data_IF_467323799686
#
_entry.id   IF_467323799686
#
_cell.length_a   1.000
_cell.length_b   1.000
_cell.length_c   1.000
_cell.angle_alpha   90.00
_cell.angle_beta   90.00
_cell.angle_gamma   90.00
#
_symmetry.space_group_name_H-M   'P 1'
#
loop_
_entity.id
_entity.type
_entity.pdbx_description
1 polymer ?
#
# COMPACT_ATOMS: atom_id res chain seq x y z
N UNK A 1 31.99 -0.77 -37.89
CA UNK A 1 32.54 -0.55 -36.64
C UNK A 1 34.00 -1.04 -36.28
N UNK A 2 35.09 -0.64 -35.75
CA UNK A 2 36.48 -1.53 -35.87
C UNK A 2 35.89 -2.30 -34.36
N UNK A 3 36.61 -3.59 -35.17
CA UNK A 3 36.82 -4.75 -34.18
C UNK A 3 37.02 -4.80 -33.03
N UNK A 4 37.86 -3.83 -32.66
CA UNK A 4 38.92 -3.48 -30.82
C UNK A 4 37.30 -2.76 -30.10
N UNK A 5 36.35 -2.42 -30.73
CA UNK A 5 35.20 -1.42 -30.67
C UNK A 5 33.73 -2.60 -29.80
N UNK A 6 33.90 -3.64 -30.88
CA UNK A 6 33.24 -5.04 -30.57
C UNK A 6 33.73 -5.97 -29.80
N UNK A 7 35.07 -5.86 -29.70
CA UNK A 7 35.23 -6.76 -28.00
C UNK A 7 35.43 -5.26 -27.08
N UNK A 8 35.93 -4.49 -27.02
CA UNK A 8 35.22 -4.03 -25.77
C UNK A 8 33.83 -3.74 -25.55
N UNK A 9 33.08 -3.75 -26.27
CA UNK A 9 31.62 -3.88 -25.77
C UNK A 9 30.91 -5.03 -24.78
N UNK A 10 31.65 -6.37 -25.79
CA UNK A 10 31.86 -7.72 -25.66
C UNK A 10 32.29 -7.95 -24.29
N UNK A 11 33.54 -6.96 -23.30
CA UNK A 11 34.15 -7.24 -22.51
C UNK A 11 33.15 -7.00 -21.25
N UNK A 12 32.67 -5.69 -21.92
CA UNK A 12 31.37 -5.12 -20.56
C UNK A 12 30.53 -5.99 -20.35
N UNK A 13 29.90 -6.14 -21.54
CA UNK A 13 28.62 -7.03 -21.17
C UNK A 13 28.60 -8.50 -20.25
N UNK A 14 29.77 -8.94 -20.65
CA UNK A 14 30.46 -10.19 -20.08
C UNK A 14 30.73 -9.86 -18.55
N UNK A 15 31.06 -8.75 -18.11
CA UNK A 15 30.94 -8.36 -16.35
C UNK A 15 29.38 -8.55 -16.00
N UNK A 16 28.64 -8.22 -16.81
CA UNK A 16 27.03 -8.14 -15.97
C UNK A 16 26.56 -9.07 -15.28
N UNK A 17 26.22 -8.71 -14.02
CA UNK A 17 25.62 -10.09 -13.35
C UNK A 17 24.59 -11.06 -13.90
N UNK A 18 24.10 -10.91 -15.38
CA UNK A 18 23.29 -11.47 -16.25
C UNK A 18 24.07 -12.32 -16.75
N UNK A 19 25.23 -12.09 -17.33
CA UNK A 19 26.19 -12.54 -17.97
C UNK A 19 27.09 -13.82 -17.47
N UNK A 20 27.44 -13.07 -15.93
CA UNK A 20 28.37 -14.01 -15.24
C UNK A 20 29.93 -14.35 -15.89
N UNK A 21 30.33 -13.51 -16.78
CA UNK A 21 31.70 -13.83 -17.10
C UNK A 21 31.68 -14.98 -18.56
N UNK A 22 30.66 -14.94 -18.98
CA UNK A 22 30.60 -16.12 -20.12
C UNK A 22 30.61 -15.59 -21.84
N UNK A 23 31.90 -15.78 -22.06
CA UNK A 23 32.04 -15.10 -23.24
C UNK A 23 31.10 -15.52 -24.51
N UNK A 24 30.60 -16.52 -24.30
CA UNK A 24 30.31 -17.38 -25.75
C UNK A 24 28.74 -16.61 -25.60
N UNK A 25 28.21 -16.07 -24.22
CA UNK A 25 27.08 -15.86 -24.23
C UNK A 25 26.84 -14.17 -24.68
N UNK A 26 27.92 -13.67 -24.13
CA UNK A 26 28.29 -12.30 -24.57
C UNK A 26 28.40 -11.71 -26.03
N UNK A 27 29.22 -12.91 -26.89
CA UNK A 27 29.27 -12.69 -28.51
C UNK A 27 28.04 -12.70 -28.92
N UNK A 28 27.02 -13.75 -28.18
CA UNK A 28 25.68 -14.00 -28.99
C UNK A 28 25.08 -13.01 -28.72
N UNK A 29 25.03 -12.13 -27.63
CA UNK A 29 23.82 -11.13 -27.29
C UNK A 29 24.53 -10.12 -28.08
N UNK A 30 25.78 -9.78 -28.27
CA UNK A 30 26.41 -8.86 -29.24
C UNK A 30 25.99 -9.22 -30.81
N UNK A 31 25.91 -10.13 -31.18
CA UNK A 31 25.30 -10.34 -32.63
C UNK A 31 24.01 -9.98 -32.48
N UNK A 32 22.90 -10.21 -31.39
CA UNK A 32 21.74 -9.84 -32.03
C UNK A 32 21.45 -8.67 -31.37
N UNK A 33 22.50 -7.94 -30.73
CA UNK A 33 21.78 -6.49 -30.28
C UNK A 33 22.09 -5.46 -31.45
N UNK A 34 21.33 -4.50 -31.22
CA UNK A 34 21.75 -3.13 -31.90
C UNK A 34 22.42 -2.05 -30.71
N UNK A 35 23.56 -1.29 -31.19
CA UNK A 35 23.71 -0.05 -30.42
C UNK A 35 23.14 1.10 -30.54
N UNK A 36 22.48 1.77 -29.60
CA UNK A 36 21.69 2.84 -29.57
C UNK A 36 22.54 4.12 -28.29
N UNK A 37 22.74 4.84 -28.26
CA UNK A 37 23.11 6.61 -27.77
C UNK A 37 21.88 7.27 -27.71
N UNK A 38 22.09 7.74 -26.64
CA UNK A 38 21.47 8.68 -25.94
C UNK A 38 22.06 9.90 -25.09
N UNK A 39 21.44 10.63 -25.02
CA UNK A 39 21.77 12.40 -24.47
C UNK A 39 20.97 12.17 -22.85
N UNK A 40 21.63 13.23 -21.99
CA UNK A 40 21.22 13.36 -20.97
C UNK A 40 19.41 14.19 -20.78
N UNK A 41 18.65 13.72 -19.88
CA UNK A 41 17.28 13.54 -19.80
C UNK A 41 16.54 12.79 -21.06
N UNK A 42 17.28 11.72 -21.80
CA UNK A 42 15.89 11.23 -22.64
C UNK A 42 15.52 10.51 -21.58
N UNK A 43 14.33 10.20 -22.32
CA UNK A 43 13.21 8.84 -21.57
C UNK A 43 13.82 7.69 -22.48
N UNK A 44 14.35 6.78 -21.59
CA UNK A 44 14.17 4.90 -22.34
C UNK A 44 13.18 4.22 -22.20
N UNK A 45 12.68 4.89 -20.91
CA UNK A 45 11.48 3.81 -20.84
C UNK A 45 10.19 4.89 -19.99
N UNK A 46 9.03 4.55 -20.24
CA UNK A 46 8.15 4.45 -19.58
C UNK A 46 7.29 3.98 -18.86
N UNK A 47 6.97 4.42 -17.95
CA UNK A 47 6.02 3.22 -16.55
C UNK A 47 4.59 3.04 -17.52
N UNK A 48 4.50 1.60 -17.90
CA UNK A 48 3.20 1.57 -18.34
C UNK A 48 3.22 1.34 -20.25
N UNK A 49 3.97 1.26 -20.00
CA UNK A 49 4.49 1.56 -22.06
C UNK A 49 4.47 -0.09 -22.09
N UNK A 50 3.61 -0.23 -23.06
CA UNK A 50 3.87 -1.85 -23.78
C UNK A 50 5.04 -2.44 -24.51
N UNK A 51 5.92 -1.82 -24.36
CA UNK A 51 7.50 -2.08 -24.89
C UNK A 51 8.17 -3.37 -23.97
N UNK A 52 8.93 -4.01 -24.91
CA UNK A 52 9.83 -5.14 -23.78
C UNK A 52 10.87 -5.31 -24.03
N UNK A 53 11.86 -4.41 -25.01
CA UNK A 53 12.75 -4.61 -25.19
C UNK A 53 14.04 -4.38 -23.88
N UNK A 54 15.12 -5.22 -24.05
CA UNK A 54 16.54 -5.10 -22.90
C UNK A 54 16.84 -4.12 -23.12
N UNK A 55 18.01 -3.42 -22.49
CA UNK A 55 19.17 -2.65 -22.60
C UNK A 55 20.20 -3.40 -21.59
N UNK A 56 21.22 -3.45 -22.17
CA UNK A 56 22.61 -3.54 -21.68
C UNK A 56 23.35 -2.21 -21.42
N UNK A 57 23.42 -1.53 -20.54
CA UNK A 57 24.25 -0.45 -20.31
C UNK A 57 25.85 -0.57 -20.43
N UNK A 58 26.66 0.08 -21.70
CA UNK A 58 27.60 0.01 -22.11
C UNK A 58 28.99 1.50 -21.24
N UNK A 59 27.89 2.27 -21.36
CA UNK A 59 28.45 3.79 -20.78
C UNK A 59 27.52 4.54 -20.23
N UNK A 60 27.40 5.19 -18.86
CA UNK A 60 26.69 6.13 -18.45
C UNK A 60 25.66 5.41 -17.53
N UNK A 61 25.15 6.30 -16.61
CA UNK A 61 24.30 6.31 -16.04
C UNK A 61 22.82 6.22 -16.05
N UNK A 62 21.45 5.73 -15.83
CA UNK A 62 20.02 5.85 -16.13
C UNK A 62 19.49 6.08 -14.55
N UNK A 63 18.49 6.50 -13.96
CA UNK A 63 18.17 7.02 -12.88
C UNK A 63 16.33 6.27 -13.29
N UNK A 64 15.78 5.37 -12.19
CA UNK A 64 14.85 4.48 -12.62
C UNK A 64 14.25 5.05 -11.27
N UNK A 65 12.51 5.69 -11.94
CA UNK A 65 11.74 6.10 -10.62
C UNK A 65 10.25 5.26 -11.17
N UNK A 66 9.96 5.19 -10.18
CA UNK A 66 8.40 4.70 -10.49
C UNK A 66 7.46 5.27 -9.39
N UNK A 67 6.11 5.79 -10.26
CA UNK A 67 5.30 6.99 -9.71
C UNK A 67 5.38 8.35 -9.31
N UNK A 68 7.01 8.72 -9.92
CA UNK A 68 7.80 10.02 -9.74
C UNK A 68 8.65 9.39 -8.35
N UNK A 69 8.68 8.41 -8.04
CA UNK A 69 9.19 8.17 -6.80
C UNK A 69 10.53 7.28 -7.13
N UNK A 70 11.29 8.31 -6.90
CA UNK A 70 13.40 7.68 -6.93
C UNK A 70 13.35 6.67 -6.76
N UNK A 71 13.84 5.08 -7.21
CA UNK A 71 14.31 4.11 -6.59
C UNK A 71 16.02 3.81 -6.45
N UNK A 72 16.19 3.72 -7.93
CA UNK A 72 17.99 3.50 -7.94
C UNK A 72 18.27 4.61 -9.18
N UNK A 73 19.89 4.18 -9.19
CA UNK A 73 20.37 4.59 -10.45
C UNK A 73 21.53 3.37 -10.57
N UNK A 74 21.06 3.36 -12.14
CA UNK A 74 21.66 1.56 -12.51
C UNK A 74 22.56 2.42 -13.56
N UNK A 75 24.28 1.92 -14.28
CA UNK A 75 25.09 2.19 -14.33
C UNK A 75 25.78 1.12 -14.97
N UNK A 76 26.51 1.06 -16.11
CA UNK A 76 27.34 0.35 -17.01
C UNK A 76 28.20 -0.58 -15.75
N UNK A 77 28.10 -2.47 -15.65
CA UNK A 77 27.72 -3.18 -17.05
C UNK A 77 26.58 -3.90 -16.03
N UNK A 78 25.76 -2.88 -15.51
CA UNK A 78 23.54 -3.28 -15.72
C UNK A 78 22.93 -3.81 -16.58
N UNK A 79 21.99 -3.81 -16.83
CA UNK A 79 21.24 -4.27 -17.52
C UNK A 79 20.01 -3.83 -16.78
N UNK A 80 18.92 -3.44 -17.69
CA UNK A 80 17.84 -3.05 -17.65
C UNK A 80 16.26 -3.24 -18.50
N UNK A 81 15.30 -3.06 -18.32
CA UNK A 81 13.65 -3.85 -19.11
C UNK A 81 13.81 -5.13 -18.97
N UNK A 82 14.59 -6.19 -17.75
CA UNK A 82 14.69 -7.58 -17.41
C UNK A 82 13.06 -7.95 -17.30
N UNK A 83 12.77 -7.17 -16.17
CA UNK A 83 11.15 -7.68 -15.95
C UNK A 83 10.61 -7.54 -17.02
N UNK A 84 10.11 -6.81 -18.31
CA UNK A 84 9.27 -6.45 -19.23
C UNK A 84 9.38 -7.79 -20.44
N UNK A 85 10.74 -8.24 -20.27
CA UNK A 85 11.20 -8.83 -21.62
C UNK A 85 10.90 -10.85 -21.00
N UNK A 86 11.05 -10.93 -19.60
CA UNK A 86 10.62 -12.15 -19.46
C UNK A 86 9.31 -12.60 -19.45
N UNK A 87 8.20 -11.68 -19.21
CA UNK A 87 6.58 -11.86 -18.94
C UNK A 87 6.00 -11.45 -20.62
N UNK A 88 5.81 -12.37 -21.57
CA UNK A 88 5.44 -12.21 -22.90
C UNK A 88 3.69 -10.99 -22.04
N UNK A 89 3.68 -9.94 -22.45
CA UNK A 89 2.93 -8.89 -22.70
C UNK A 89 2.87 -7.98 -21.27
N UNK A 90 3.80 -7.79 -20.56
CA UNK A 90 4.22 -7.62 -19.25
C UNK A 90 4.59 -5.88 -19.53
N UNK A 91 4.02 -5.03 -19.24
CA UNK A 91 4.19 -3.72 -19.09
C UNK A 91 4.96 -3.64 -18.15
N UNK A 92 6.05 -2.09 -18.60
CA UNK A 92 7.24 -1.60 -18.35
C UNK A 92 6.62 -0.99 -16.77
N UNK A 93 7.90 -1.90 -16.02
CA UNK A 93 7.22 -1.55 -14.20
C UNK A 93 7.93 -0.04 -13.63
N UNK A 94 8.63 0.74 -14.46
CA UNK A 94 9.50 1.53 -14.38
C UNK A 94 9.55 2.83 -15.61
N UNK A 95 9.22 4.28 -15.00
CA UNK A 95 10.40 5.41 -16.07
C UNK A 95 12.03 5.30 -15.58
N UNK A 96 12.31 5.61 -16.77
CA UNK A 96 13.63 5.46 -16.71
C UNK A 96 14.45 6.52 -17.32
N UNK A 97 15.13 7.44 -17.14
CA UNK A 97 15.51 8.73 -17.65
C UNK A 97 17.34 8.72 -17.61
N UNK A 98 17.90 9.23 -18.94
CA UNK A 98 18.90 9.26 -19.09
C UNK A 98 19.83 10.19 -17.98
N UNK A 99 20.88 9.90 -17.09
CA UNK A 99 21.44 10.75 -16.05
C UNK A 99 22.64 11.52 -16.19
N UNK A 100 23.31 10.71 -16.61
CA UNK A 100 24.73 11.02 -17.59
C UNK A 100 24.70 11.69 -18.47
N UNK A 101 25.77 12.54 -19.16
CA UNK A 101 25.57 13.17 -20.22
C UNK A 101 25.26 12.52 -21.38
N UNK A 102 25.96 11.54 -21.68
CA UNK A 102 25.71 10.14 -22.72
C UNK A 102 25.45 9.26 -22.25
N UNK A 103 24.31 8.56 -22.79
CA UNK A 103 24.62 6.60 -22.39
C UNK A 103 24.61 6.19 -23.67
N UNK A 104 25.44 4.95 -23.73
CA UNK A 104 25.61 4.04 -24.62
C UNK A 104 25.64 2.66 -24.17
N UNK A 105 24.19 1.80 -24.76
CA UNK A 105 23.88 0.64 -24.71
C UNK A 105 23.60 -0.09 -26.07
N UNK A 106 23.73 -1.62 -25.90
CA UNK A 106 22.87 -2.73 -26.56
C UNK A 106 21.56 -2.87 -26.33
N UNK A 107 20.89 -2.90 -27.44
CA UNK A 107 19.48 -2.79 -27.42
C UNK A 107 18.81 -4.19 -27.75
N UNK A 108 18.50 -5.67 -27.06
CA UNK A 108 18.21 -6.76 -27.48
C UNK A 108 16.23 -6.98 -28.16
N UNK A 109 15.88 -7.20 -28.41
CA UNK A 109 14.57 -7.46 -28.45
C UNK A 109 14.21 -8.87 -27.57
N UNK A 110 12.97 -8.48 -26.87
CA UNK A 110 12.60 -9.16 -26.21
C UNK A 110 12.63 -10.39 -26.68
N UNK A 111 12.01 -10.89 -27.99
CA UNK A 111 11.97 -12.23 -28.26
C UNK A 111 12.82 -12.81 -28.85
N UNK A 112 14.53 -12.23 -28.90
CA UNK A 112 15.77 -12.53 -29.00
C UNK A 112 16.17 -12.88 -27.95
N UNK A 113 15.76 -11.97 -26.64
CA UNK A 113 16.34 -12.55 -25.17
C UNK A 113 15.64 -13.54 -24.55
N UNK A 114 13.92 -14.03 -25.08
CA UNK A 114 13.33 -15.40 -24.49
C UNK A 114 14.15 -16.75 -25.43
N UNK A 115 14.44 -16.53 -26.77
CA UNK A 115 14.88 -17.22 -27.55
C UNK A 115 16.80 -17.77 -26.54
N UNK A 116 17.36 -16.53 -26.33
CA UNK A 116 18.16 -16.98 -24.86
C UNK A 116 18.04 -17.56 -24.15
N UNK A 117 16.87 -17.19 -23.42
CA UNK A 117 16.43 -17.59 -21.94
C UNK A 117 16.39 -18.63 -22.48
N UNK A 118 15.99 -19.57 -23.20
CA UNK A 118 15.17 -20.82 -23.29
C UNK A 118 16.58 -21.90 -23.53
N UNK A 119 17.51 -21.25 -24.83
CA UNK A 119 18.53 -21.78 -25.13
C UNK A 119 19.82 -22.01 -24.00
N UNK A 120 19.55 -21.79 -23.01
CA UNK A 120 20.73 -21.10 -22.00
C UNK A 120 20.01 -21.50 -20.45
N UNK A 121 20.12 -22.46 -19.72
CA UNK A 121 19.21 -23.06 -18.55
C UNK A 121 19.78 -21.96 -17.37
N UNK A 122 21.12 -21.82 -17.19
CA UNK A 122 22.01 -21.11 -16.08
C UNK A 122 22.03 -19.34 -16.33
N UNK A 123 21.67 -18.78 -17.58
CA UNK A 123 21.01 -17.55 -17.60
C UNK A 123 19.80 -17.77 -17.45
N UNK A 124 18.97 -18.02 -17.85
CA UNK A 124 17.20 -18.16 -16.89
C UNK A 124 17.01 -18.05 -15.75
N UNK A 125 17.91 -19.04 -14.69
CA UNK A 125 18.17 -19.09 -13.28
C UNK A 125 18.89 -17.74 -12.79
N UNK A 126 19.54 -17.42 -13.32
CA UNK A 126 20.15 -16.27 -12.93
C UNK A 126 19.16 -14.76 -12.97
N UNK A 127 18.63 -14.95 -14.11
CA UNK A 127 17.60 -14.13 -14.42
C UNK A 127 16.52 -14.10 -13.20
N UNK A 128 15.97 -14.79 -13.55
CA UNK A 128 14.93 -15.13 -12.06
C UNK A 128 15.36 -14.81 -10.86
N UNK A 129 16.53 -15.13 -10.42
CA UNK A 129 16.32 -14.75 -8.72
C UNK A 129 17.06 -12.96 -8.73
N UNK A 130 17.98 -12.53 -9.99
CA UNK A 130 17.49 -11.00 -9.84
C UNK A 130 16.30 -10.56 -10.23
N UNK A 131 15.64 -11.04 -10.49
CA UNK A 131 14.19 -10.57 -10.65
C UNK A 131 13.04 -10.50 -9.48
N UNK A 132 13.96 -11.51 -8.94
CA UNK A 132 12.74 -11.98 -7.30
C UNK A 132 13.48 -11.17 -6.36
N UNK A 133 14.50 -10.72 -6.34
CA UNK A 133 15.64 -9.58 -5.52
C UNK A 133 15.15 -8.30 -5.83
N UNK A 134 15.18 -8.22 -7.24
CA UNK A 134 14.79 -6.17 -7.48
C UNK A 134 12.89 -6.21 -6.55
N UNK A 135 12.43 -7.37 -7.21
CA UNK A 135 10.69 -7.57 -6.34
C UNK A 135 10.90 -7.02 -5.21
N UNK A 136 11.40 -8.23 -4.46
CA UNK A 136 11.57 -7.71 -3.04
C UNK A 136 11.93 -6.43 -3.29
N UNK A 137 13.40 -5.89 -3.31
CA UNK A 137 13.89 -4.37 -2.95
C UNK A 137 12.67 -3.40 -3.72
N UNK A 138 12.09 -3.08 -4.36
CA UNK A 138 10.83 -2.70 -5.00
C UNK A 138 9.55 -2.43 -3.94
N UNK A 139 9.08 -3.78 -3.39
CA UNK A 139 7.90 -3.54 -2.64
C UNK A 139 8.21 -2.34 -1.11
N UNK A 140 9.61 -3.16 -0.93
CA UNK A 140 10.06 -2.64 0.54
C UNK A 140 10.16 -0.86 0.41
N UNK A 141 10.82 -0.42 -0.94
CA UNK A 141 11.09 1.01 -1.34
C UNK A 141 9.55 1.91 -1.70
N UNK A 142 8.73 0.89 -2.33
CA UNK A 142 7.22 1.21 -2.45
C UNK A 142 6.26 1.09 -1.51
N UNK A 143 6.25 0.26 -0.50
CA UNK A 143 5.72 0.14 0.73
C UNK A 143 6.26 0.96 2.00
N UNK A 144 7.23 1.80 1.69
CA UNK A 144 7.61 3.27 2.65
C UNK A 144 6.96 4.50 2.47
N UNK A 145 7.04 4.68 0.98
CA UNK A 145 6.40 5.47 -0.02
C UNK A 145 4.81 5.73 -0.02
N UNK A 146 4.35 4.48 -0.43
CA UNK A 146 2.94 4.82 -0.26
C UNK A 146 2.17 4.27 1.79
N UNK A 147 2.91 4.78 2.30
CA UNK A 147 2.50 4.75 3.75
C UNK A 147 1.92 6.05 3.84
N UNK A 148 0.51 6.51 3.60
CA UNK A 148 -0.61 7.77 3.67
C UNK A 148 0.37 8.12 5.01
N UNK A 149 0.51 9.46 5.04
CA UNK A 149 1.71 10.24 6.12
C UNK A 149 0.69 9.79 7.22
N UNK A 150 0.59 9.15 8.16
CA UNK A 150 0.01 9.07 9.33
C UNK A 150 -0.54 10.25 10.21
N UNK A 151 -0.20 11.55 9.62
CA UNK A 151 -0.59 12.95 10.24
C UNK A 151 -1.83 13.64 9.17
N UNK A 152 -1.90 12.92 7.75
CA UNK A 152 -3.67 13.26 7.35
C UNK A 152 -4.58 13.07 8.19
N UNK A 153 -4.70 11.43 8.87
CA UNK A 153 -5.85 11.58 9.26
C UNK A 153 -6.08 11.93 10.94
N UNK A 154 -4.75 12.32 11.20
CA UNK A 154 -4.86 13.07 12.99
C UNK A 154 -5.88 14.50 12.61
N UNK A 155 -5.29 14.83 11.41
CA UNK A 155 -5.41 16.42 10.92
C UNK A 155 -6.83 16.54 10.77
N UNK A 156 -7.44 15.29 9.74
CA UNK A 156 -8.77 15.09 9.27
C UNK A 156 -9.55 15.03 10.92
N UNK A 157 -9.12 14.17 11.57
CA UNK A 157 -9.79 13.36 12.91
C UNK A 157 -10.08 15.35 14.02
N UNK A 158 -9.32 15.85 13.72
CA UNK A 158 -9.22 17.52 14.47
C UNK A 158 -10.35 18.39 13.67
N UNK A 159 -9.96 18.22 12.79
CA UNK A 159 -11.16 19.18 11.57
C UNK A 159 -12.55 18.54 12.10
N UNK A 160 -12.75 17.47 11.74
CA UNK A 160 -14.09 16.87 12.52
C UNK A 160 -14.66 17.01 13.51
N UNK A 161 -13.77 16.75 14.32
CA UNK A 161 -14.01 17.35 15.75
C UNK A 161 -14.15 18.38 16.13
N UNK A 162 -13.81 20.23 15.49
CA UNK A 162 -13.62 21.48 15.89
C UNK A 162 -15.06 21.70 14.63
N UNK A 163 -15.79 20.89 14.25
CA UNK A 163 -16.86 20.94 13.44
C UNK A 163 -18.18 20.78 14.03
N UNK A 164 -17.72 19.39 15.04
CA UNK A 164 -18.92 18.86 15.75
C UNK A 164 -18.95 19.95 17.01
N UNK A 165 -18.05 19.96 17.44
CA UNK A 165 -17.37 21.08 18.76
C UNK A 165 -18.90 22.69 18.34
N UNK A 166 -18.72 22.94 17.53
CA UNK A 166 -19.14 24.43 16.74
C UNK A 166 -20.51 24.30 16.32
N UNK A 167 -21.24 23.26 15.66
CA UNK A 167 -22.55 22.74 16.00
C UNK A 167 -23.42 22.73 17.38
N UNK A 168 -22.44 21.84 18.30
CA UNK A 168 -22.68 21.52 19.47
C UNK A 168 -23.20 22.78 19.94
N UNK A 169 -22.15 24.14 20.10
CA UNK A 169 -22.36 25.20 20.37
C UNK A 169 -23.36 25.87 19.85
N UNK A 170 -23.36 25.73 18.69
CA UNK A 170 -24.87 26.92 17.78
C UNK A 170 -25.85 26.19 18.15
N UNK A 171 -26.17 24.97 18.95
CA UNK A 171 -27.54 24.39 18.75
C UNK A 171 -27.64 24.56 20.00
N UNK A 172 -26.79 24.08 21.09
CA UNK A 172 -27.16 25.37 22.58
C UNK A 172 -27.05 26.11 22.83
N UNK A 173 -26.39 27.12 21.79
CA UNK A 173 -26.72 28.57 22.03
C UNK A 173 -28.33 29.17 21.70
N UNK A 174 -28.90 28.56 20.44
CA UNK A 174 -30.03 28.65 19.83
C UNK A 174 -31.32 28.23 20.97
N UNK A 175 -30.80 26.92 21.43
CA UNK A 175 -31.77 26.60 22.65
C UNK A 175 -31.85 27.21 23.78
N UNK A 176 -31.36 28.53 23.99
CA UNK A 176 -31.77 29.24 25.01
C UNK A 176 -30.60 29.33 26.64
N UNK A 177 -29.87 28.18 26.05
CA UNK A 177 -28.67 27.74 27.29
C UNK A 177 -27.77 29.01 27.54
N UNK A 178 -27.27 28.89 28.76
CA UNK A 178 -26.41 30.44 29.32
C UNK A 178 -25.06 29.94 28.45
N UNK A 179 -24.63 31.39 28.07
CA UNK A 179 -23.03 30.90 27.19
C UNK A 179 -22.41 29.98 27.52
N UNK A 180 -21.71 30.16 29.03
CA UNK A 180 -20.68 29.31 29.47
C UNK A 180 -20.93 27.87 29.29
N UNK A 181 -22.18 26.90 29.40
CA UNK A 181 -22.78 25.62 29.30
C UNK A 181 -22.66 25.40 27.89
N UNK A 182 -22.98 25.99 26.92
CA UNK A 182 -22.93 26.14 25.36
C UNK A 182 -20.96 25.96 25.08
N UNK A 183 -20.59 26.75 25.63
CA UNK A 183 -18.84 26.42 25.33
C UNK A 183 -18.20 25.52 25.79
N UNK A 184 -18.75 25.23 27.14
CA UNK A 184 -18.07 24.07 27.83
C UNK A 184 -18.50 23.02 27.21
N UNK A 185 -19.67 22.21 27.19
CA UNK A 185 -19.84 21.66 26.07
C UNK A 185 -19.78 21.32 24.61
N UNK A 186 -20.00 22.48 24.10
CA UNK A 186 -18.59 22.56 22.38
C UNK A 186 -17.26 22.20 22.69
N UNK A 187 -16.68 22.41 23.83
CA UNK A 187 -14.84 21.63 23.96
C UNK A 187 -15.55 20.84 23.84
N UNK A 188 -15.85 20.03 25.43
CA UNK A 188 -16.00 18.65 25.58
C UNK A 188 -16.56 17.82 24.49
N UNK A 189 -17.52 17.97 23.45
CA UNK A 189 -18.12 17.30 21.99
C UNK A 189 -17.27 17.03 21.26
N UNK A 190 -16.19 18.70 20.80
CA UNK A 190 -14.98 18.10 19.98
C UNK A 190 -13.75 17.90 20.54
N UNK A 191 -13.60 17.74 21.52
CA UNK A 191 -12.66 16.65 22.42
C UNK A 191 -13.22 14.98 22.34
N UNK A 192 -13.57 15.08 22.26
CA UNK A 192 -14.15 13.74 22.58
C UNK A 192 -14.48 12.96 21.36
N UNK A 193 -15.15 13.53 20.11
CA UNK A 193 -15.17 13.86 18.57
C UNK A 193 -13.63 13.67 17.94
N UNK A 194 -12.97 13.93 18.30
CA UNK A 194 -11.44 14.13 18.33
C UNK A 194 -11.05 12.97 18.20
N UNK A 195 -10.76 12.44 19.64
CA UNK A 195 -10.71 10.89 20.33
C UNK A 195 -11.25 10.15 19.69
N UNK A 196 -12.30 9.96 19.12
CA UNK A 196 -13.24 8.66 18.53
C UNK A 196 -12.90 8.68 17.32
N UNK A 197 -12.66 9.78 16.26
CA UNK A 197 -11.81 10.02 15.08
C UNK A 197 -10.77 9.43 15.33
N UNK A 198 -9.50 10.18 15.77
CA UNK A 198 -8.44 9.29 16.09
C UNK A 198 -8.66 8.05 15.71
N UNK A 199 -9.27 7.12 17.15
CA UNK A 199 -9.37 5.97 17.39
C UNK A 199 -9.94 5.15 16.18
N UNK A 200 -10.67 6.00 15.36
CA UNK A 200 -11.61 5.27 13.90
C UNK A 200 -10.56 5.41 12.84
N UNK A 201 -9.41 4.88 13.33
CA UNK A 201 -8.35 5.67 11.53
C UNK A 201 -8.98 3.86 11.06
N UNK A 202 -8.69 4.38 9.42
CA UNK A 202 -9.32 3.64 8.70
C UNK A 202 -8.08 2.82 8.02
N UNK A 203 -7.19 2.95 7.73
CA UNK A 203 -5.93 2.50 8.33
C UNK A 203 -5.49 0.86 9.13
N UNK A 204 -6.62 1.34 10.29
CA UNK A 204 -6.39 0.37 11.33
C UNK A 204 -8.19 -0.86 11.62
N UNK A 205 -8.93 -0.80 10.08
CA UNK A 205 -10.53 -1.58 9.92
C UNK A 205 -10.41 -2.46 11.18
N UNK A 206 -9.30 -3.55 10.94
CA UNK A 206 -9.91 -4.48 11.73
C UNK A 206 -9.72 -4.29 13.09
N UNK A 207 -8.99 -3.56 13.73
CA UNK A 207 -8.39 -3.12 15.49
C UNK A 207 -10.06 -2.13 15.60
N UNK A 208 -10.59 -1.20 14.38
CA UNK A 208 -11.66 -0.60 14.94
C UNK A 208 -13.14 -1.88 15.03
N UNK A 209 -12.91 -2.53 14.04
CA UNK A 209 -14.26 -3.57 14.43
C UNK A 209 -14.02 -4.49 15.08
N UNK A 210 -13.18 -4.73 15.99
CA UNK A 210 -13.00 -5.55 17.41
C UNK A 210 -13.39 -4.82 18.27
N UNK A 211 -13.08 -3.53 18.56
CA UNK A 211 -13.58 -2.57 19.52
C UNK A 211 -14.98 -2.04 19.49
N UNK A 212 -15.34 -2.29 18.19
CA UNK A 212 -17.03 -1.97 17.75
C UNK A 212 -17.74 -2.70 18.17
N UNK A 213 -17.59 -3.90 17.60
CA UNK A 213 -18.23 -5.01 18.74
C UNK A 213 -18.01 -5.09 20.01
N UNK A 214 -17.13 -4.87 20.77
CA UNK A 214 -17.28 -5.26 22.39
C UNK A 214 -17.70 -4.10 22.65
N UNK A 215 -17.79 -2.28 22.19
CA UNK A 215 -18.44 -1.69 22.26
C UNK A 215 -20.28 -1.64 22.36
N UNK A 216 -20.37 -2.37 21.56
CA UNK A 216 -21.65 -3.14 20.95
C UNK A 216 -22.47 -3.85 21.77
N UNK A 217 -21.43 -4.83 22.20
CA UNK A 217 -21.95 -6.18 23.07
C UNK A 217 -22.00 -5.82 24.36
N UNK A 218 -21.48 -4.43 24.93
CA UNK A 218 -21.54 -3.96 26.62
C UNK A 218 -22.85 -2.75 26.37
N UNK A 219 -23.04 -2.52 25.20
CA UNK A 219 -24.24 -1.20 24.99
C UNK A 219 -25.57 -2.35 25.33
N UNK A 220 -25.55 -3.36 24.54
CA UNK A 220 -26.62 -4.25 24.29
C UNK A 220 -26.96 -5.06 25.62
N UNK A 221 -25.94 -5.42 26.39
CA UNK A 221 -25.72 -5.48 27.90
C UNK A 221 -26.32 -4.93 29.01
N UNK A 222 -26.17 -3.31 29.08
CA UNK A 222 -26.20 -2.12 29.61
C UNK A 222 -27.94 -2.04 29.30
N UNK A 223 -28.44 -1.86 27.55
CA UNK A 223 -29.92 -2.15 27.67
C UNK A 223 -30.50 -3.24 28.21
N UNK A 224 -30.69 -4.32 28.34
CA UNK A 224 -31.23 -5.48 28.52
C UNK A 224 -30.81 -5.32 30.19
N UNK A 225 -30.16 -5.32 30.85
CA UNK A 225 -30.15 -4.94 32.33
C UNK A 225 -31.22 -3.93 32.88
N UNK A 226 -30.61 -2.44 32.39
CA UNK A 226 -31.83 -1.31 32.38
C UNK A 226 -32.98 -1.49 32.13
N UNK A 227 -33.37 -2.19 30.95
CA UNK A 227 -34.39 -2.65 30.98
C UNK A 227 -35.57 -3.72 32.06
N UNK A 228 -34.33 -4.66 32.52
CA UNK A 228 -34.85 -5.23 33.28
C UNK A 228 -35.06 -4.89 34.61
N UNK A 229 -33.93 -3.73 35.45
CA UNK A 229 -34.42 -3.18 36.17
C UNK A 229 -35.57 -2.25 36.23
N UNK A 230 -35.57 -1.95 34.85
CA UNK A 230 -37.36 -0.55 34.87
C UNK A 230 -38.23 -1.07 34.91
N UNK A 231 -38.22 -2.42 34.73
CA UNK A 231 -39.81 -3.50 34.43
C UNK A 231 -39.93 -3.84 35.81
N UNK A 232 -39.73 -3.96 37.02
CA UNK A 232 -40.42 -4.75 38.11
C UNK A 232 -41.00 -3.65 39.14
N UNK A 233 -40.99 -2.48 38.66
CA UNK A 233 -41.72 -1.64 39.85
C UNK A 233 -43.51 -1.56 38.61
N UNK A 234 -43.34 -2.54 37.61
CA UNK A 234 -45.35 -2.15 36.95
C UNK A 234 -45.28 -0.90 36.57
N UNK A 235 -45.10 0.20 36.83
CA UNK A 235 -44.72 1.53 36.09
C UNK A 235 -44.27 1.77 35.29
N UNK A 236 -44.86 1.62 33.95
CA UNK A 236 -43.75 2.45 32.37
C UNK A 236 -43.52 3.67 32.65
N UNK A 237 -42.30 4.60 33.36
CA UNK A 237 -42.29 5.20 33.41
C UNK A 237 -41.59 5.77 32.67
N UNK A 238 -41.91 6.52 31.19
CA UNK A 238 -40.89 6.77 30.27
C UNK A 238 -40.09 7.90 30.51
N UNK A 239 -38.63 7.48 30.90
CA UNK A 239 -37.85 8.75 30.84
C UNK A 239 -37.56 10.00 30.32
N UNK A 240 -38.04 10.96 30.34
CA UNK A 240 -37.91 12.21 29.69
C UNK A 240 -36.49 12.37 28.36
N UNK A 241 -35.74 11.96 29.09
CA UNK A 241 -34.13 11.75 28.40
C UNK A 241 -33.74 10.56 27.53
N UNK A 242 -34.22 10.51 25.87
CA UNK A 242 -33.74 10.67 24.92
C UNK A 242 -34.03 8.70 24.63
N UNK A 243 -34.02 7.76 25.36
CA UNK A 243 -34.75 6.49 24.97
C UNK A 243 -35.40 5.70 25.15
N UNK A 244 -36.55 5.09 24.40
CA UNK A 244 -37.70 4.47 24.99
C UNK A 244 -37.04 2.92 25.33
N UNK A 245 -37.02 2.53 26.43
CA UNK A 245 -36.40 1.64 26.91
C UNK A 245 -37.83 0.22 27.12
N UNK A 246 -39.22 0.49 27.20
CA UNK A 246 -40.11 -0.17 26.80
C UNK A 246 -39.46 -1.07 25.55
N UNK A 247 -39.75 -2.69 26.07
CA UNK A 247 -39.37 -3.52 25.60
C UNK A 247 -40.57 -3.88 25.27
N UNK A 248 -40.96 -4.06 23.62
CA UNK A 248 -41.51 -5.37 22.98
C UNK A 248 -41.16 -6.38 23.86
N UNK A 249 -42.67 -6.73 24.52
CA UNK A 249 -43.06 -7.89 25.69
C UNK A 249 -42.50 -9.05 24.75
N UNK A 250 -42.26 -9.12 23.71
CA UNK A 250 -41.58 -10.32 22.93
C UNK A 250 -40.29 -10.24 22.39
N UNK A 251 -39.70 -10.13 23.22
CA UNK A 251 -38.10 -9.99 22.40
C UNK A 251 -37.49 -11.51 23.18
N UNK A 252 -38.14 -12.73 22.64
CA UNK A 252 -37.55 -13.63 22.50
C UNK A 252 -36.21 -13.84 23.04
N UNK A 253 -35.59 -14.11 24.21
CA UNK A 253 -34.28 -14.59 24.89
C UNK A 253 -33.03 -15.44 23.32
N UNK A 254 -33.75 -16.13 22.61
CA UNK A 254 -32.83 -16.72 21.60
C UNK A 254 -32.49 -15.63 20.49
N UNK A 255 -33.31 -14.34 20.33
CA UNK A 255 -32.70 -13.42 19.28
C UNK A 255 -31.70 -12.57 20.01
N UNK A 256 -31.66 -12.33 21.31
CA UNK A 256 -30.27 -11.90 22.03
C UNK A 256 -28.84 -12.60 22.08
N UNK A 257 -29.23 -13.86 21.86
CA UNK A 257 -28.24 -14.88 21.86
C UNK A 257 -27.38 -14.93 20.54
N UNK A 258 -28.58 -15.27 19.47
CA UNK A 258 -27.89 -14.43 18.34
C UNK A 258 -27.13 -13.77 18.42
N UNK A 259 -27.58 -12.13 18.97
CA UNK A 259 -27.16 -11.24 18.58
C UNK A 259 -25.42 -10.98 19.21
N UNK A 260 -25.52 -11.87 20.69
CA UNK A 260 -24.43 -12.00 21.32
C UNK A 260 -23.48 -12.72 20.13
N UNK A 261 -23.51 -14.08 19.82
CA UNK A 261 -22.95 -14.95 18.97
C UNK A 261 -22.32 -13.92 17.36
N UNK A 262 -23.56 -13.38 16.86
CA UNK A 262 -23.14 -12.78 15.77
C UNK A 262 -21.98 -11.65 15.92
N UNK A 263 -21.73 -10.72 17.17
CA UNK A 263 -21.03 -9.86 17.35
C UNK A 263 -19.34 -10.19 17.87
N UNK A 264 -19.57 -11.23 18.56
CA UNK A 264 -18.44 -12.54 19.10
C UNK A 264 -17.80 -12.70 18.16
N UNK A 265 -18.51 -13.69 16.88
CA UNK A 265 -17.93 -14.06 15.87
C UNK A 265 -17.26 -12.82 14.90
N UNK A 266 -17.77 -11.77 14.68
CA UNK A 266 -17.07 -10.55 14.00
C UNK A 266 -16.04 -10.30 14.62
N UNK A 267 -16.24 -10.34 16.20
CA UNK A 267 -14.90 -9.67 16.67
C UNK A 267 -13.58 -10.98 16.65
N UNK A 268 -14.00 -12.14 16.59
CA UNK A 268 -13.26 -13.13 16.47
C UNK A 268 -12.30 -13.25 15.11
N UNK A 269 -13.63 -13.27 13.73
CA UNK A 269 -12.65 -12.59 12.17
C UNK A 269 -12.24 -11.45 12.60
N UNK A 270 -12.17 -10.38 13.16
CA UNK A 270 -11.35 -9.21 12.82
C UNK A 270 -10.25 -9.30 14.28
N UNK A 271 -10.42 -10.16 14.73
CA UNK A 271 -8.63 -10.72 15.38
C UNK A 271 -8.02 -11.26 14.48
N UNK A 272 -8.49 -12.57 14.14
CA UNK A 272 -7.62 -13.43 13.29
C UNK A 272 -6.96 -12.64 11.67
N UNK A 273 -7.88 -11.58 11.08
CA UNK A 273 -7.59 -10.59 9.91
C UNK A 273 -6.45 -9.49 10.42
N UNK A 274 -6.28 -8.99 11.88
CA UNK A 274 -5.52 -8.09 12.18
C UNK A 274 -3.84 -9.02 12.52
N UNK A 275 -4.41 -10.27 13.33
CA UNK A 275 -2.80 -11.03 13.09
C UNK A 275 -1.92 -11.54 12.50
N UNK A 276 -2.94 -11.65 10.98
CA UNK A 276 -2.81 -12.33 9.82
C UNK A 276 -1.76 -11.05 9.40
N UNK A 277 -2.33 -10.02 9.22
CA UNK A 277 -1.44 -8.73 8.90
C UNK A 277 -0.47 -8.54 9.52
N UNK A 278 -0.41 -8.42 10.74
CA UNK A 278 0.80 -8.41 12.08
C UNK A 278 2.01 -9.43 10.91
N UNK A 279 1.72 -10.65 10.90
CA UNK A 279 2.27 -11.42 10.80
C UNK A 279 3.21 -11.70 9.62
N UNK A 280 2.44 -11.16 8.57
CA UNK A 280 3.15 -10.53 6.73
C UNK A 280 3.95 -9.84 7.10
N UNK A 281 3.68 -8.08 7.77
CA UNK A 281 4.41 -6.85 8.34
C UNK A 281 5.61 -7.29 8.57
N UNK A 282 5.98 -8.14 9.58
CA UNK A 282 6.69 -9.45 10.49
C UNK A 282 7.58 -9.93 9.51
N UNK A 283 7.54 -10.96 8.28
CA UNK A 283 7.98 -11.52 7.55
C UNK A 283 8.81 -10.54 6.21
N UNK A 284 8.34 -9.33 6.27
CA UNK A 284 8.57 -8.68 5.01
C UNK A 284 10.31 -7.40 5.94
N UNK A 285 9.91 -7.41 6.93
CA UNK A 285 11.15 -6.84 7.92
C UNK A 285 12.66 -7.78 7.36
#
# INVERSE_FOLDING_TARGET
MSTEVLDKHRQIICRSELVANEDDLAAKIIGMSRLVKFDKGQVLMTHGEDADDVYFILFGSVRVSINSTFIDTREAPQTIGEMAAMKPGAARSADVYVESEKLEARVISAHDFRTLMSTHTEFSTRLSSMVDSMNRKNIRLLGTSSRSPGNAWTWTSIVFGAVVGLLCGIWLGLGGSPLWFAILSALGAGALSTLVAIRMNPDLIYRNMFWLSGAAMIAQTVQTVFSLSFSVDGTQNQLPLLWNFNSNPEQKWWVVLIIYLSLAALAFMSWLADRDLRRNSSKSE
#
